data_IF_358976155940
#
_entry.id   IF_358976155940
#
_cell.length_a   1.000
_cell.length_b   1.000
_cell.length_c   1.000
_cell.angle_alpha   90.00
_cell.angle_beta   90.00
_cell.angle_gamma   90.00
#
_symmetry.space_group_name_H-M   'P 1'
#
loop_
_entity.id
_entity.type
_entity.pdbx_description
1 polymer ?
#
# COMPACT_ATOMS: atom_id res chain seq x y z
N UNK A 1 -1.08 9.92 -14.93
CA UNK A 1 -0.75 7.65 -14.69
C UNK A 1 -1.17 6.77 -14.99
N UNK A 2 -0.57 5.71 -15.72
CA UNK A 2 -1.66 4.67 -16.50
C UNK A 2 -1.85 3.85 -15.98
N UNK A 3 -2.11 2.96 -16.00
CA UNK A 3 -2.33 1.43 -15.95
C UNK A 3 -2.22 0.12 -16.94
N UNK A 4 -0.94 -0.87 -17.06
CA UNK A 4 -1.33 -1.80 -17.66
C UNK A 4 -2.56 -2.60 -17.63
N UNK A 5 -3.28 -2.97 -19.24
CA UNK A 5 -4.37 -3.64 -18.65
C UNK A 5 -4.11 -5.33 -19.24
N UNK A 6 -4.72 -6.19 -19.39
CA UNK A 6 -4.79 -7.29 -19.49
C UNK A 6 -4.92 -7.36 -21.21
N UNK A 7 -6.01 -6.60 -21.90
CA UNK A 7 -6.03 -7.00 -22.93
C UNK A 7 -4.65 -6.11 -23.61
N UNK A 8 -3.93 -5.84 -23.10
CA UNK A 8 -2.45 -4.98 -23.69
C UNK A 8 -2.93 -3.48 -23.67
N UNK A 9 -4.10 -2.94 -23.29
CA UNK A 9 -4.43 -1.47 -23.38
C UNK A 9 -4.20 -0.24 -21.72
N UNK A 10 -4.28 0.50 -21.93
CA UNK A 10 -4.07 1.06 -20.88
C UNK A 10 -5.25 1.57 -19.98
N UNK A 11 -5.26 2.19 -18.84
CA UNK A 11 -6.27 2.52 -18.00
C UNK A 11 -5.91 4.08 -17.87
N UNK A 12 -6.04 5.14 -18.26
CA UNK A 12 -5.61 6.36 -17.65
C UNK A 12 -6.38 6.64 -16.31
N UNK A 13 -5.59 6.87 -15.18
CA UNK A 13 -5.48 7.71 -13.87
C UNK A 13 -6.35 9.57 -13.92
N UNK A 14 -6.91 10.01 -13.96
CA UNK A 14 -7.44 10.54 -13.94
C UNK A 14 -6.71 11.57 -12.56
N UNK A 15 -6.96 13.02 -12.56
CA UNK A 15 -6.57 13.83 -11.62
C UNK A 15 -7.62 13.97 -10.61
N UNK A 16 -8.84 14.03 -11.31
CA UNK A 16 -10.43 14.07 -10.15
C UNK A 16 -9.85 12.76 -9.75
N UNK A 17 -9.74 11.14 -9.69
CA UNK A 17 -9.62 10.26 -9.67
C UNK A 17 -8.96 10.16 -8.19
N UNK A 18 -7.38 10.85 -8.75
CA UNK A 18 -6.52 11.23 -7.18
C UNK A 18 -7.06 11.76 -6.73
N UNK A 19 -7.64 12.91 -6.51
CA UNK A 19 -8.48 13.44 -5.80
C UNK A 19 -9.33 13.13 -4.93
N UNK A 20 -10.31 12.34 -5.89
CA UNK A 20 -11.03 11.42 -5.19
C UNK A 20 -11.04 10.65 -3.85
N UNK A 21 -9.87 9.65 -4.45
CA UNK A 21 -9.04 8.63 -3.74
C UNK A 21 -8.44 9.23 -2.46
N UNK A 22 -8.01 10.23 -2.57
CA UNK A 22 -7.52 11.19 -1.41
C UNK A 22 -8.57 11.28 -0.56
N UNK A 23 -9.76 11.84 -0.69
CA UNK A 23 -10.49 12.40 0.08
C UNK A 23 -11.29 10.95 0.99
N UNK A 24 -11.45 9.68 0.08
CA UNK A 24 -11.62 8.30 0.53
C UNK A 24 -10.87 7.70 1.25
N UNK A 25 -9.32 8.24 1.17
CA UNK A 25 -8.38 6.82 1.84
C UNK A 25 -7.67 8.18 2.92
N UNK A 26 -7.57 8.55 3.51
CA UNK A 26 -6.89 10.01 3.86
C UNK A 26 -5.23 10.07 5.00
N UNK A 27 -5.11 8.41 5.13
CA UNK A 27 -4.43 7.95 5.50
C UNK A 27 -3.66 7.42 4.83
N UNK A 28 -3.77 7.44 3.46
CA UNK A 28 -3.07 6.74 2.32
C UNK A 28 -2.32 7.99 1.44
N UNK A 29 -0.68 7.78 1.64
CA UNK A 29 -0.55 8.96 0.37
C UNK A 29 -0.80 8.30 -1.39
N UNK A 30 -2.25 8.44 -1.44
CA UNK A 30 -2.61 7.89 -2.67
C UNK A 30 -1.44 8.05 -4.20
N UNK A 31 -0.89 9.03 -4.32
CA UNK A 31 -0.28 9.04 -5.38
C UNK A 31 1.13 7.90 -5.66
N UNK A 32 1.59 7.91 -4.27
CA UNK A 32 2.54 6.68 -4.24
C UNK A 32 1.98 5.45 -4.10
N UNK A 33 1.04 5.18 -3.57
CA UNK A 33 0.41 4.12 -3.86
C UNK A 33 0.07 3.77 -5.27
N UNK A 34 -0.17 4.71 -6.09
CA UNK A 34 -0.79 4.36 -7.51
C UNK A 34 0.52 3.89 -8.51
N UNK A 35 1.63 4.52 -7.99
CA UNK A 35 3.02 4.05 -8.37
C UNK A 35 3.40 2.82 -7.75
N UNK A 36 2.92 2.31 -6.60
CA UNK A 36 3.25 0.99 -6.33
C UNK A 36 2.34 -0.09 -7.01
N UNK A 37 0.76 0.02 -7.44
CA UNK A 37 -0.17 -0.51 -8.26
C UNK A 37 0.30 -0.42 -9.49
N UNK A 38 1.16 0.20 -10.01
CA UNK A 38 1.44 0.27 -11.88
C UNK A 38 2.84 -0.53 -11.81
N UNK A 39 3.67 -0.50 -10.70
CA UNK A 39 4.79 -1.57 -10.38
C UNK A 39 4.48 -2.83 -10.28
N UNK A 40 3.33 -3.37 -9.79
CA UNK A 40 2.79 -4.62 -9.46
C UNK A 40 2.11 -4.77 -10.56
N UNK A 41 1.09 -4.05 -11.74
CA UNK A 41 1.20 -4.74 -12.68
C UNK A 41 1.63 -4.85 -13.71
N UNK A 42 2.86 -4.03 -13.69
CA UNK A 42 3.70 -3.95 -14.96
C UNK A 42 4.79 -5.74 -14.30
N UNK A 43 4.95 -5.97 -12.92
CA UNK A 43 5.90 -7.24 -12.53
C UNK A 43 4.86 -8.11 -12.27
N UNK A 44 3.29 -8.10 -12.89
CA UNK A 44 2.63 -9.55 -12.82
C UNK A 44 1.84 -9.44 -14.46
N UNK A 45 2.39 -9.66 -15.56
CA UNK A 45 1.54 -9.40 -16.66
C UNK A 45 0.20 -10.41 -16.62
N UNK A 46 0.30 -11.21 -16.09
CA UNK A 46 -0.67 -12.29 -15.94
C UNK A 46 -1.95 -12.04 -14.96
N UNK A 47 -1.68 -10.98 -13.94
CA UNK A 47 -2.51 -10.35 -12.75
C UNK A 47 -3.04 -9.38 -13.38
N UNK A 48 -2.41 -8.44 -14.59
CA UNK A 48 -3.36 -7.23 -15.04
C UNK A 48 -4.74 -7.32 -15.00
N UNK A 49 -5.35 -6.35 -14.47
CA UNK A 49 -6.70 -6.22 -14.66
C UNK A 49 -7.10 -5.78 -16.06
N UNK A 50 -8.75 -6.14 -15.75
CA UNK A 50 -9.61 -5.85 -16.89
C UNK A 50 -9.79 -4.11 -16.97
N UNK A 51 -10.34 -3.65 -17.93
CA UNK A 51 -11.34 -2.44 -17.83
C UNK A 51 -11.81 -2.07 -16.77
N UNK A 52 -13.23 -3.41 -16.46
CA UNK A 52 -14.07 -3.40 -15.62
C UNK A 52 -13.65 -3.91 -14.04
N UNK A 53 -12.34 -4.59 -14.20
CA UNK A 53 -11.83 -5.27 -12.95
C UNK A 53 -10.63 -3.45 -12.32
N UNK A 54 -10.49 -2.48 -13.08
CA UNK A 54 -9.05 -2.23 -12.43
C UNK A 54 -9.80 -1.35 -11.29
N UNK A 55 -10.89 -0.65 -11.62
CA UNK A 55 -11.41 0.29 -10.13
C UNK A 55 -11.94 -0.48 -8.64
N UNK A 56 -12.13 -1.64 -8.82
CA UNK A 56 -12.12 -2.55 -7.54
C UNK A 56 -10.79 -3.09 -7.15
N UNK A 57 -9.66 -3.38 -8.34
CA UNK A 57 -8.78 -3.51 -8.10
C UNK A 57 -7.94 -2.27 -6.79
N UNK A 58 -8.01 -0.99 -7.38
CA UNK A 58 -7.81 0.31 -6.85
C UNK A 58 -8.01 0.29 -5.26
N UNK A 59 -9.82 0.33 -5.43
CA UNK A 59 -10.21 0.57 -4.14
C UNK A 59 -9.59 -0.92 -3.41
N UNK A 60 -9.51 -1.68 -3.10
CA UNK A 60 -9.60 -3.12 -2.48
C UNK A 60 -7.98 -2.86 -2.24
N UNK A 61 -7.09 -2.07 -3.18
CA UNK A 61 -5.57 -1.65 -2.78
C UNK A 61 -5.51 -0.50 -1.58
N UNK A 62 -6.31 0.17 -1.69
CA UNK A 62 -6.36 1.65 -0.84
C UNK A 62 -6.86 1.49 0.63
N UNK A 63 -7.80 0.68 0.65
CA UNK A 63 -8.47 0.37 1.72
C UNK A 63 -7.84 -0.54 2.54
N UNK A 64 -6.77 -1.56 2.07
CA UNK A 64 -6.13 -2.23 2.90
C UNK A 64 -5.03 -1.18 3.85
N UNK A 65 -3.94 -0.28 2.89
CA UNK A 65 -3.32 0.66 3.01
C UNK A 65 -3.66 1.05 4.12
N UNK A 66 -4.72 1.76 4.19
CA UNK A 66 -5.17 2.48 4.73
C UNK A 66 -5.55 2.13 6.85
N UNK A 67 -6.08 0.84 6.38
CA UNK A 67 -6.02 -0.13 7.32
C UNK A 67 -4.79 -0.22 7.88
N UNK A 68 -3.68 -0.61 7.10
CA UNK A 68 -2.59 -1.11 7.63
C UNK A 68 -1.81 0.34 8.69
N UNK A 69 -1.73 1.35 8.14
CA UNK A 69 -1.48 2.73 8.71
C UNK A 69 -2.10 3.01 10.18
N UNK A 70 -3.48 2.85 9.95
CA UNK A 70 -4.03 2.89 11.38
C UNK A 70 -3.19 1.86 12.41
N UNK A 71 -3.27 0.38 11.84
CA UNK A 71 -2.53 -0.19 12.97
C UNK A 71 -1.50 -0.23 12.99
N UNK A 72 -0.44 0.24 12.75
CA UNK A 72 1.00 0.48 12.81
C UNK A 72 0.91 1.48 13.49
N UNK A 73 -0.11 2.39 13.82
CA UNK A 73 0.04 3.77 14.93
C UNK A 73 -0.50 3.30 16.77
N UNK A 74 -0.93 2.10 16.33
CA UNK A 74 -1.60 1.46 17.77
C UNK A 74 -1.01 0.48 18.24
N UNK A 75 0.26 -0.25 17.52
CA UNK A 75 1.41 -1.27 18.57
C UNK A 75 2.38 -0.51 19.08
N UNK A 76 1.89 -0.43 20.59
CA UNK A 76 3.32 -0.10 21.56
C UNK A 76 3.60 -0.73 21.19
N UNK A 77 5.21 -1.33 20.54
CA UNK A 77 6.18 -2.60 21.39
C UNK A 77 6.68 -2.45 22.45
N UNK A 78 5.88 -2.84 23.26
CA UNK A 78 6.76 -3.41 24.39
C UNK A 78 8.07 -3.56 24.22
N UNK A 79 9.26 -2.90 24.67
CA UNK A 79 10.58 -2.86 24.45
C UNK A 79 10.89 -3.91 25.73
N UNK A 80 10.90 -4.97 25.73
CA UNK A 80 11.59 -6.51 26.43
C UNK A 80 12.74 -5.70 26.68
N UNK A 81 13.24 -5.11 26.93
CA UNK A 81 15.08 -4.81 27.33
C UNK A 81 15.42 -6.56 27.54
N UNK A 82 16.24 -7.14 26.73
CA UNK A 82 17.33 -7.89 27.48
C UNK A 82 18.34 -7.64 28.35
N UNK A 83 17.71 -8.05 29.91
CA UNK A 83 18.59 -8.46 31.14
C UNK A 83 19.76 -9.01 30.60
N UNK A 84 20.93 -8.33 29.98
CA UNK A 84 22.36 -8.95 30.30
C UNK A 84 22.61 -8.47 31.68
N UNK A 85 22.58 -9.71 32.16
CA UNK A 85 22.96 -10.07 33.96
C UNK A 85 24.24 -9.33 33.69
N UNK A 86 24.03 -8.27 34.94
CA UNK A 86 25.35 -7.75 36.04
C UNK A 86 26.57 -8.95 36.03
N UNK A 87 27.42 -8.17 35.03
CA UNK A 87 29.10 -8.47 35.49
C UNK A 87 29.30 -8.25 36.79
N UNK A 88 29.48 -9.36 37.89
CA UNK A 88 29.64 -8.79 39.25
C UNK A 88 30.04 -10.05 39.67
N UNK A 89 30.85 -10.83 39.12
CA UNK A 89 31.43 -12.16 39.18
C UNK A 89 32.55 -12.51 38.39
N UNK A 90 33.70 -11.14 38.18
CA UNK A 90 34.93 -11.04 37.71
C UNK A 90 35.88 -10.55 38.68
N UNK A 91 36.33 -11.21 39.93
CA UNK A 91 37.39 -11.28 40.70
C UNK A 91 37.17 -11.99 41.93
#
# INVERSE_FOLDING_TARGET
>A
MTFPLKDGGCYPVSTEQCRRWAELYPAVDVEQQLRNMRGWLEANPQKRKTRAGILRFANGWLAREQNQVGQSRLSPTGSQTPDYGREEDYW
#
